data_IF_221825091259
#
_entry.id   IF_221825091259
#
_cell.length_a   1.000
_cell.length_b   1.000
_cell.length_c   1.000
_cell.angle_alpha   90.00
_cell.angle_beta   90.00
_cell.angle_gamma   90.00
#
_symmetry.space_group_name_H-M   'P 1'
#
loop_
_entity.id
_entity.type
_entity.pdbx_description
1 polymer ?
#
# COMPACT_ATOMS: atom_id res chain seq x y z
N UNK A 1 -7.57 -14.02 -5.05
CA UNK A 1 -7.33 -12.56 -5.31
C UNK A 1 -9.01 -12.35 -5.52
N UNK A 2 -8.86 -11.19 -4.27
CA UNK A 2 -10.01 -10.57 -4.46
C UNK A 2 -10.06 -9.06 -5.21
N UNK A 3 -9.21 -8.46 -5.15
CA UNK A 3 -8.63 -7.32 -6.33
C UNK A 3 -6.99 -7.02 -6.18
N UNK A 4 -7.28 -6.23 -7.50
CA UNK A 4 -6.06 -5.61 -8.04
C UNK A 4 -5.74 -3.81 -8.31
N UNK A 5 -5.17 -3.02 -7.73
CA UNK A 5 -4.97 -1.96 -8.35
C UNK A 5 -3.44 -1.56 -8.84
N UNK A 6 -3.31 -0.28 -9.45
CA UNK A 6 -2.33 0.09 -10.13
C UNK A 6 -1.96 1.54 -9.81
N UNK A 7 -0.99 1.77 -9.90
CA UNK A 7 -0.57 3.53 -10.32
C UNK A 7 0.28 3.42 -11.68
N UNK A 8 0.77 3.93 -11.96
CA UNK A 8 2.00 4.35 -13.12
C UNK A 8 3.20 3.91 -13.33
N UNK A 9 3.29 2.97 -12.23
CA UNK A 9 4.57 1.96 -11.83
C UNK A 9 4.61 0.44 -11.65
N UNK A 10 3.15 0.97 -10.80
CA UNK A 10 3.13 -0.15 -9.44
C UNK A 10 1.86 -0.90 -9.65
N UNK A 11 1.94 -2.42 -8.94
CA UNK A 11 0.70 -2.64 -8.87
C UNK A 11 0.74 -3.19 -7.28
N UNK A 12 -0.97 -3.41 -6.63
CA UNK A 12 -0.79 -4.23 -5.30
C UNK A 12 -1.80 -4.80 -5.51
N UNK A 13 -2.01 -6.00 -4.72
CA UNK A 13 -2.78 -7.27 -5.35
C UNK A 13 -3.58 -7.56 -3.75
N UNK A 14 -5.09 -7.65 -3.53
CA UNK A 14 -5.27 -8.18 -2.20
C UNK A 14 -5.53 -9.64 -2.34
N UNK A 15 -4.97 -10.60 -1.49
CA UNK A 15 -4.79 -12.02 -1.53
C UNK A 15 -6.34 -12.55 -1.31
N UNK A 16 -6.85 -13.58 -1.18
CA UNK A 16 -8.22 -14.24 -0.43
C UNK A 16 -7.85 -14.30 0.99
N UNK A 17 -6.73 -14.41 1.71
CA UNK A 17 -6.44 -14.55 3.04
C UNK A 17 -6.42 -12.97 3.71
N UNK A 18 -6.57 -11.52 2.80
CA UNK A 18 -6.45 -10.59 3.24
C UNK A 18 -5.40 -10.03 3.32
N UNK A 19 -4.23 -10.43 2.85
CA UNK A 19 -2.62 -9.68 2.96
C UNK A 19 -2.72 -8.98 1.58
N UNK A 20 -1.39 -8.34 1.55
CA UNK A 20 -1.42 -7.55 0.55
C UNK A 20 0.35 -8.07 -0.65
N UNK A 21 -0.18 -7.76 -1.78
CA UNK A 21 1.62 -8.79 -2.13
C UNK A 21 1.47 -7.14 -3.78
N UNK A 22 2.72 -6.70 -3.28
CA UNK A 22 2.95 -5.76 -4.21
C UNK A 22 4.03 -6.19 -4.99
N UNK A 23 3.66 -5.36 -6.71
CA UNK A 23 5.15 -5.43 -7.68
C UNK A 23 4.95 -3.94 -8.88
N UNK A 24 6.49 -4.31 -9.29
CA UNK A 24 6.53 -3.08 -10.55
C UNK A 24 7.68 -2.32 -10.38
N UNK A 25 7.86 -1.31 -10.89
CA UNK A 25 9.22 -1.07 -11.04
C UNK A 25 9.37 0.69 -10.34
N UNK A 26 10.65 0.44 -9.89
CA UNK A 26 10.84 1.50 -8.76
C UNK A 26 12.38 1.91 -9.55
N UNK A 27 12.45 2.99 -10.28
CA UNK A 27 13.76 3.76 -10.08
C UNK A 27 14.66 3.33 -9.31
N UNK A 28 15.83 2.62 -8.87
CA UNK A 28 16.84 2.78 -8.08
C UNK A 28 16.85 3.34 -6.83
N UNK A 29 16.02 4.29 -5.96
CA UNK A 29 16.01 4.91 -5.14
C UNK A 29 15.07 4.24 -4.10
N UNK A 30 16.44 3.90 -2.90
CA UNK A 30 16.10 2.85 -2.19
C UNK A 30 14.68 3.13 -0.90
N UNK A 31 14.64 4.82 -1.08
CA UNK A 31 13.39 5.39 -0.29
C UNK A 31 12.18 4.96 -0.69
N UNK A 32 11.37 4.85 -2.02
CA UNK A 32 10.57 4.30 -2.47
C UNK A 32 10.09 2.61 -2.57
N UNK A 33 10.83 1.96 -1.80
CA UNK A 33 10.16 0.22 -1.77
C UNK A 33 8.79 0.37 -1.47
N UNK A 34 7.74 -0.16 -2.55
CA UNK A 34 7.16 -1.03 -1.72
C UNK A 34 6.90 -2.60 -1.02
N UNK A 35 8.55 -2.60 -0.68
CA UNK A 35 8.35 -3.50 0.11
C UNK A 35 8.39 -3.27 1.75
N UNK A 36 8.73 -1.89 2.05
CA UNK A 36 8.21 -1.34 3.33
C UNK A 36 6.73 -1.77 3.92
N UNK A 37 5.93 -1.66 2.92
CA UNK A 37 4.74 -2.27 3.72
C UNK A 37 4.60 -3.96 4.05
N UNK A 38 4.89 -4.86 3.40
CA UNK A 38 4.24 -5.89 3.28
C UNK A 38 4.55 -6.58 4.73
N UNK A 39 5.04 -5.86 6.01
CA UNK A 39 5.22 -6.44 7.07
C UNK A 39 3.68 -6.34 8.27
N UNK A 40 3.41 -4.95 7.57
CA UNK A 40 2.07 -4.72 8.03
C UNK A 40 0.57 -5.23 7.23
N UNK A 41 0.77 -5.56 5.60
CA UNK A 41 0.04 -6.29 4.59
C UNK A 41 -0.52 -7.64 4.95
N UNK A 42 -0.22 -7.70 6.05
CA UNK A 42 -0.31 -10.08 6.35
C UNK A 42 -1.56 -10.22 6.82
N UNK A 43 -2.54 -10.05 6.77
CA UNK A 43 -4.48 -9.91 6.50
C UNK A 43 -4.78 -8.44 7.45
N UNK A 44 -6.41 -9.12 6.47
CA UNK A 44 -7.21 -7.99 7.27
C UNK A 44 -7.52 -6.94 6.28
N UNK A 45 -6.60 -6.69 5.19
CA UNK A 45 -6.80 -5.67 4.37
C UNK A 45 -7.93 -5.89 3.63
N UNK A 46 -9.18 -4.98 3.15
CA UNK A 46 -10.18 -4.64 3.00
C UNK A 46 -10.78 -4.24 1.66
N UNK A 47 -9.42 -2.88 1.12
CA UNK A 47 -9.49 -2.42 -0.09
C UNK A 47 -8.08 -1.20 0.01
N UNK A 48 -8.28 -1.32 -1.14
CA UNK A 48 -6.55 -0.30 -1.81
C UNK A 48 -6.89 0.80 -2.26
N UNK A 49 -6.58 1.85 -2.30
CA UNK A 49 -6.83 2.96 -2.85
C UNK A 49 -5.40 3.81 -3.69
N UNK A 50 -4.96 4.16 -4.33
CA UNK A 50 -4.35 5.09 -5.41
C UNK A 50 -4.02 6.21 -4.80
N UNK A 51 -2.82 7.00 -4.83
CA UNK A 51 -3.03 8.46 -4.93
C UNK A 51 -1.57 8.58 -5.70
N UNK A 52 -1.51 9.10 -6.88
CA UNK A 52 -0.53 9.13 -7.82
C UNK A 52 0.60 7.64 -7.40
N UNK A 53 1.59 8.02 -6.77
CA UNK A 53 2.94 6.72 -6.66
C UNK A 53 2.52 6.06 -5.59
N UNK A 54 1.59 6.54 -4.65
CA UNK A 54 1.18 6.32 -3.01
C UNK A 54 0.29 5.06 -3.03
N UNK A 55 -0.12 4.54 -2.10
CA UNK A 55 -1.18 3.51 -1.85
C UNK A 55 -1.25 3.58 -0.33
N UNK A 56 -2.74 3.65 -0.02
CA UNK A 56 -3.26 3.40 1.04
C UNK A 56 -4.09 2.19 1.25
N UNK A 57 -4.06 1.05 2.27
CA UNK A 57 -5.04 -0.15 2.46
C UNK A 57 -5.57 0.44 4.43
N UNK A 58 -7.22 0.18 3.61
CA UNK A 58 -8.14 0.17 5.05
C UNK A 58 -8.17 -1.10 5.13
N UNK A 59 -8.07 -1.35 6.77
CA UNK A 59 -8.30 -2.97 7.20
C UNK A 59 -9.47 -3.05 8.07
N UNK A 60 -9.59 -3.72 8.54
CA UNK A 60 -10.80 -4.52 8.84
C UNK A 60 -10.83 -4.13 10.66
N UNK A 61 -9.88 -3.73 11.43
CA UNK A 61 -9.70 -3.12 12.71
C UNK A 61 -9.83 -1.53 12.44
N UNK A 62 -10.21 -0.86 11.18
CA UNK A 62 -10.45 0.47 10.62
C UNK A 62 -8.97 1.13 10.85
N UNK A 63 -7.90 0.36 10.83
CA UNK A 63 -6.26 1.24 10.88
C UNK A 63 -6.51 1.41 9.17
N UNK A 64 -5.51 2.10 8.86
CA UNK A 64 -4.66 2.31 7.52
C UNK A 64 -3.47 2.29 7.85
N UNK A 65 -2.99 1.92 6.90
CA UNK A 65 -1.87 1.51 6.01
C UNK A 65 -1.30 2.40 5.04
N UNK A 66 -0.22 3.29 4.82
CA UNK A 66 0.29 4.03 3.88
C UNK A 66 1.61 3.53 3.84
N UNK A 67 1.45 3.52 1.96
CA UNK A 67 3.23 3.14 1.48
C UNK A 67 3.12 3.24 -0.08
N UNK A 68 4.30 3.69 -0.52
CA UNK A 68 5.13 4.00 -1.45
C UNK A 68 5.92 5.51 -2.02
N UNK A 69 5.65 6.86 -2.48
CA UNK A 69 6.46 7.53 -2.59
C UNK A 69 5.95 8.79 -1.71
N UNK A 70 6.58 9.15 -0.21
CA UNK A 70 6.20 9.94 0.17
C UNK A 70 5.60 11.61 -0.46
N UNK A 71 6.32 11.71 -1.22
CA UNK A 71 5.76 12.72 -2.04
C UNK A 71 4.61 12.72 -2.67
N UNK A 72 3.61 12.01 -2.73
CA UNK A 72 2.66 11.71 -3.27
C UNK A 72 1.41 10.93 -1.99
N UNK A 73 2.05 10.88 -0.43
CA UNK A 73 1.09 11.40 0.77
C UNK A 73 1.12 9.41 1.34
N UNK A 74 2.67 8.85 0.53
CA UNK A 74 3.03 7.52 1.68
C UNK A 74 3.13 8.01 3.48
N UNK A 75 3.55 9.05 3.35
CA UNK A 75 3.85 9.26 5.17
C UNK A 75 2.73 9.84 5.51
N UNK A 76 2.25 9.39 6.64
CA UNK A 76 0.93 9.29 7.55
C UNK A 76 1.46 9.05 8.76
N UNK A 77 2.42 9.51 9.23
CA UNK A 77 3.20 9.06 10.10
C UNK A 77 2.47 10.10 11.50
N UNK A 78 2.41 11.67 11.17
CA UNK A 78 1.72 12.69 12.12
C UNK A 78 -0.29 12.66 11.74
N UNK A 79 -0.39 11.47 11.05
CA UNK A 79 -1.92 11.44 10.76
C UNK A 79 -2.48 10.61 12.14
N UNK A 80 -3.66 10.68 12.33
CA UNK A 80 -4.82 9.54 12.94
C UNK A 80 -5.44 9.39 12.33
N UNK A 81 -5.90 8.20 12.38
CA UNK A 81 -7.07 7.57 11.56
C UNK A 81 -7.86 7.21 12.53
N UNK A 82 -7.88 7.04 13.74
CA UNK A 82 -8.83 6.51 14.95
C UNK A 82 -10.25 7.58 15.16
#
# INVERSE_FOLDING_TARGET
MESIVSNGYDFAAIKADGSVVTWGFHDNDSEKNSSSASDQLTSGVLTIVTSGKAFSAIKDDKSVVTWGDSSFGADSSDIDFN
#
